data_IF_507568037000
#
_entry.id   IF_507568037000
#
_cell.length_a   1.000
_cell.length_b   1.000
_cell.length_c   1.000
_cell.angle_alpha   90.00
_cell.angle_beta   90.00
_cell.angle_gamma   90.00
#
_symmetry.space_group_name_H-M   'P 1'
#
loop_
_entity.id
_entity.type
_entity.pdbx_description
1 polymer ?
#
# COMPACT_ATOMS: atom_id res chain seq x y z
N UNK A 1 21.03 -5.09 6.35
CA UNK A 1 20.04 -5.23 5.69
C UNK A 1 19.52 -3.98 4.83
N UNK A 2 18.81 -3.95 3.72
CA UNK A 2 17.88 -2.69 3.38
C UNK A 2 17.43 -2.24 4.54
N UNK A 3 17.54 -0.96 4.99
CA UNK A 3 17.47 -0.15 6.13
C UNK A 3 15.93 -0.39 6.73
N UNK A 4 14.95 -0.50 5.67
CA UNK A 4 13.23 -0.87 5.50
C UNK A 4 13.16 -2.06 6.38
N UNK A 5 13.95 -3.17 5.96
CA UNK A 5 13.76 -4.45 6.27
C UNK A 5 14.27 -4.76 8.17
N UNK A 6 14.86 -3.71 8.26
CA UNK A 6 15.81 -4.18 9.78
C UNK A 6 14.37 -4.05 11.10
N UNK A 7 13.68 -3.56 10.71
CA UNK A 7 12.98 -3.47 11.61
C UNK A 7 11.28 -4.15 11.60
N UNK A 8 11.10 -4.78 10.54
CA UNK A 8 10.33 -6.11 10.28
C UNK A 8 10.89 -6.99 10.85
N UNK A 9 12.18 -7.36 10.47
CA UNK A 9 12.33 -8.46 10.59
C UNK A 9 13.38 -8.81 12.29
N UNK A 10 13.51 -7.66 12.83
CA UNK A 10 13.90 -7.70 14.24
C UNK A 10 12.60 -7.62 15.16
N UNK A 11 10.94 -7.55 14.21
CA UNK A 11 9.78 -7.80 14.77
C UNK A 11 9.40 -8.80 15.22
N UNK A 12 9.86 -9.40 13.78
CA UNK A 12 9.56 -10.61 13.97
C UNK A 12 10.55 -12.00 14.38
N UNK A 13 11.79 -11.95 14.07
CA UNK A 13 12.68 -12.53 15.40
C UNK A 13 12.58 -12.17 16.61
N UNK A 14 11.31 -10.92 17.56
CA UNK A 14 11.18 -11.08 18.39
C UNK A 14 9.76 -11.42 18.89
N UNK A 15 8.94 -12.20 17.89
CA UNK A 15 7.59 -12.38 17.92
C UNK A 15 6.69 -11.53 18.07
N UNK A 16 6.47 -10.38 17.48
CA UNK A 16 5.72 -9.23 18.32
C UNK A 16 5.17 -9.30 16.55
N UNK A 17 3.76 -9.70 16.47
CA UNK A 17 3.06 -9.85 14.28
C UNK A 17 2.42 -8.43 14.70
N UNK A 18 2.40 -7.31 15.79
CA UNK A 18 1.92 -6.04 15.81
C UNK A 18 2.42 -5.28 15.16
N UNK A 19 3.89 -4.79 15.69
CA UNK A 19 4.99 -4.40 14.97
C UNK A 19 5.47 -4.97 13.86
N UNK A 20 6.00 -6.30 13.25
CA UNK A 20 5.76 -7.12 12.33
C UNK A 20 5.25 -6.43 10.81
N UNK A 21 3.47 -6.42 11.15
CA UNK A 21 2.71 -5.64 10.59
C UNK A 21 2.78 -4.57 10.37
N UNK A 22 3.12 -3.74 11.30
CA UNK A 22 2.90 -2.05 11.10
C UNK A 22 4.70 -1.60 10.37
N UNK A 23 5.70 -2.20 10.40
CA UNK A 23 6.86 -2.32 9.92
C UNK A 23 6.31 -2.94 8.26
N UNK A 24 5.95 -3.65 8.05
CA UNK A 24 5.51 -4.70 6.74
C UNK A 24 4.29 -3.09 5.95
N UNK A 25 3.47 -2.81 6.43
CA UNK A 25 2.51 -1.74 5.60
C UNK A 25 3.25 -0.27 5.53
N UNK A 26 4.12 0.14 6.57
CA UNK A 26 4.49 1.22 6.43
C UNK A 26 5.67 1.35 5.33
N UNK A 27 6.23 0.09 4.82
CA UNK A 27 7.56 -0.22 3.78
C UNK A 27 6.71 -0.06 2.63
N UNK A 28 5.80 -1.08 2.28
CA UNK A 28 4.62 -0.70 1.05
C UNK A 28 4.67 0.07 0.77
N UNK A 29 3.95 1.11 1.96
CA UNK A 29 3.19 2.30 1.55
C UNK A 29 4.42 3.58 0.68
N UNK A 30 5.80 3.41 1.72
CA UNK A 30 6.56 4.39 1.35
C UNK A 30 6.84 3.78 -0.71
N UNK A 31 7.45 2.58 -0.65
CA UNK A 31 7.52 1.80 -2.14
C UNK A 31 6.47 2.47 -3.07
N UNK A 32 5.35 2.00 -2.46
CA UNK A 32 3.85 2.19 -3.19
C UNK A 32 4.01 3.81 -3.99
N UNK A 33 4.37 5.06 -2.79
CA UNK A 33 4.75 6.46 -3.10
C UNK A 33 5.87 6.86 -4.17
N UNK A 34 7.23 6.09 -3.98
CA UNK A 34 7.99 6.30 -4.20
C UNK A 34 8.05 5.99 -5.77
N UNK A 35 6.97 4.85 -6.29
CA UNK A 35 6.79 4.16 -7.55
C UNK A 35 5.45 5.52 -8.15
N UNK A 36 4.66 5.76 -7.53
CA UNK A 36 3.72 6.65 -7.99
C UNK A 36 4.60 8.24 -8.70
N UNK A 37 5.15 8.60 -8.04
CA UNK A 37 5.70 9.63 -8.04
C UNK A 37 6.65 9.29 -9.71
N UNK A 38 7.17 7.82 -9.40
CA UNK A 38 8.44 8.10 -10.92
C UNK A 38 7.38 7.72 -12.03
N UNK A 39 6.13 7.27 -12.37
CA UNK A 39 4.80 6.85 -13.23
C UNK A 39 4.29 8.17 -13.13
N UNK A 40 4.30 9.46 -12.69
CA UNK A 40 3.93 10.48 -12.79
C UNK A 40 4.93 10.79 -13.52
N UNK A 41 6.23 11.36 -13.11
CA UNK A 41 7.14 11.78 -13.69
C UNK A 41 7.41 11.27 -15.15
N UNK A 42 7.37 10.07 -15.37
CA UNK A 42 7.66 9.30 -16.78
C UNK A 42 6.53 9.51 -17.67
N UNK A 43 5.90 10.08 -16.92
CA UNK A 43 4.21 10.43 -17.66
C UNK A 43 3.23 9.05 -17.85
N UNK A 44 3.59 7.78 -17.31
CA UNK A 44 3.34 6.83 -17.75
C UNK A 44 1.33 7.04 -16.95
N UNK A 45 1.74 7.76 -15.80
CA UNK A 45 0.64 7.73 -15.52
C UNK A 45 0.08 9.68 -15.51
N UNK A 46 -0.60 9.94 -16.47
CA UNK A 46 -1.40 11.20 -16.58
C UNK A 46 -2.00 11.87 -15.37
N UNK A 47 -1.89 12.97 -14.73
CA UNK A 47 -2.67 14.17 -13.70
C UNK A 47 -4.03 14.30 -14.35
N UNK A 48 -4.76 13.81 -13.69
CA UNK A 48 -6.48 13.60 -14.23
C UNK A 48 -6.63 15.03 -15.11
N UNK A 49 -5.88 16.67 -14.64
CA UNK A 49 -6.58 17.56 -15.29
C UNK A 49 -5.80 17.78 -16.64
N UNK A 50 -4.56 17.04 -16.68
CA UNK A 50 -3.78 16.87 -17.92
C UNK A 50 -4.87 15.61 -18.87
N UNK A 51 -5.33 14.91 -18.39
CA UNK A 51 -6.05 13.21 -18.84
C UNK A 51 -7.84 14.39 -19.51
N UNK A 52 -8.09 15.21 -18.82
CA UNK A 52 -9.27 15.87 -19.06
C UNK A 52 -8.70 16.96 -20.25
N UNK A 53 -7.55 17.56 -20.27
CA UNK A 53 -7.39 18.33 -21.37
C UNK A 53 -6.86 17.63 -22.97
N UNK A 54 -6.01 16.61 -22.54
CA UNK A 54 -5.81 15.68 -23.55
C UNK A 54 -6.97 15.32 -24.67
N UNK A 55 -7.99 14.36 -24.00
CA UNK A 55 -9.56 14.16 -24.34
C UNK A 55 -10.63 15.49 -24.45
N UNK A 56 -10.29 15.84 -25.32
CA UNK A 56 -11.19 17.17 -25.50
C UNK A 56 -12.85 16.97 -25.58
N UNK A 57 -13.53 17.27 -24.72
CA UNK A 57 -14.92 16.86 -24.59
C UNK A 57 -15.56 15.86 -23.04
N UNK A 58 -14.84 15.53 -22.84
CA UNK A 58 -15.41 14.40 -21.67
C UNK A 58 -15.26 15.12 -19.82
N UNK A 59 -17.09 15.91 -19.61
CA UNK A 59 -17.29 16.17 -18.73
C UNK A 59 -17.12 15.32 -17.47
N UNK A 60 -16.50 15.10 -16.86
CA UNK A 60 -16.12 13.94 -15.73
C UNK A 60 -17.19 14.53 -14.48
N UNK A 61 -18.43 13.75 -14.51
CA UNK A 61 -19.01 13.58 -13.68
C UNK A 61 -18.10 13.35 -12.06
N UNK A 62 -17.79 13.84 -10.72
CA UNK A 62 -17.90 13.43 -9.80
C UNK A 62 -17.66 12.25 -9.47
N UNK A 63 -16.74 11.75 -8.91
CA UNK A 63 -16.68 10.35 -8.98
C UNK A 63 -16.83 9.99 -7.27
N UNK A 64 -18.19 9.48 -6.56
CA UNK A 64 -18.10 9.69 -5.22
C UNK A 64 -17.09 9.16 -4.38
N UNK A 65 -16.76 9.74 -3.81
CA UNK A 65 -15.73 9.10 -2.52
C UNK A 65 -16.43 8.21 -2.22
N UNK A 66 -16.45 6.90 -2.27
CA UNK A 66 -16.85 5.81 -1.88
C UNK A 66 -16.19 5.52 -0.57
N UNK A 67 -16.54 5.54 0.79
CA UNK A 67 -15.85 4.81 1.25
C UNK A 67 -15.05 3.93 1.55
N UNK A 68 -13.71 3.50 1.35
CA UNK A 68 -12.51 3.01 1.77
C UNK A 68 -12.23 2.46 2.91
N UNK A 69 -12.87 1.04 3.29
CA UNK A 69 -12.32 0.75 4.14
C UNK A 69 -13.28 -1.17 3.45
N UNK A 70 -12.40 -1.65 2.50
CA UNK A 70 -12.60 -3.40 3.20
C UNK A 70 -12.34 -3.80 3.90
N UNK A 71 -13.00 -4.25 5.09
CA UNK A 71 -12.79 -4.63 6.31
C UNK A 71 -11.71 -6.01 5.66
N UNK A 72 -11.22 -6.02 5.58
CA UNK A 72 -10.46 -7.38 5.49
C UNK A 72 -9.90 -7.97 7.07
N UNK A 73 -11.38 -8.75 6.88
CA UNK A 73 -10.63 -9.66 8.19
C UNK A 73 -9.91 -10.71 8.51
N UNK A 74 -8.76 -10.36 8.81
CA UNK A 74 -7.69 -11.71 8.96
C UNK A 74 -8.17 -12.47 9.94
N UNK A 75 -8.94 -13.74 9.22
CA UNK A 75 -9.25 -14.71 10.27
C UNK A 75 -8.05 -15.31 10.81
N UNK A 76 -7.60 -15.21 11.93
CA UNK A 76 -6.16 -16.10 12.73
C UNK A 76 -6.68 -17.27 12.56
N UNK A 77 -6.16 -17.83 11.86
CA UNK A 77 -5.97 -19.58 11.97
C UNK A 77 -5.75 -19.42 13.34
N UNK A 78 -6.49 -20.27 14.03
CA UNK A 78 -6.28 -21.03 15.82
C UNK A 78 -5.21 -21.78 15.25
N UNK A 79 -4.77 -21.51 16.47
CA UNK A 79 -3.32 -22.10 17.63
C UNK A 79 -3.69 -23.83 17.20
N UNK A 80 -3.30 -24.32 16.23
CA UNK A 80 -2.66 -25.31 15.88
C UNK A 80 -1.63 -25.57 15.25
N UNK A 81 -0.35 -25.40 15.50
CA UNK A 81 0.99 -26.32 15.48
C UNK A 81 1.91 -25.70 16.65
N UNK A 82 1.80 -26.19 16.95
CA UNK A 82 2.62 -26.51 18.28
C UNK A 82 3.13 -27.97 18.51
N UNK A 83 4.18 -28.16 17.43
CA UNK A 83 5.12 -29.34 16.99
C UNK A 83 6.21 -29.35 16.74
N UNK A 84 7.06 -28.91 17.07
CA UNK A 84 8.60 -29.02 16.93
C UNK A 84 9.02 -27.61 16.28
#
# INVERSE_FOLDING_TARGET
MLPFYEDEHSAIHRRDPQAARAACSGRSELMAQTMLAELFRRQVFTPHEQACRHNGHATAAPVALLPAQPKIVVETPEATRLAF
#
